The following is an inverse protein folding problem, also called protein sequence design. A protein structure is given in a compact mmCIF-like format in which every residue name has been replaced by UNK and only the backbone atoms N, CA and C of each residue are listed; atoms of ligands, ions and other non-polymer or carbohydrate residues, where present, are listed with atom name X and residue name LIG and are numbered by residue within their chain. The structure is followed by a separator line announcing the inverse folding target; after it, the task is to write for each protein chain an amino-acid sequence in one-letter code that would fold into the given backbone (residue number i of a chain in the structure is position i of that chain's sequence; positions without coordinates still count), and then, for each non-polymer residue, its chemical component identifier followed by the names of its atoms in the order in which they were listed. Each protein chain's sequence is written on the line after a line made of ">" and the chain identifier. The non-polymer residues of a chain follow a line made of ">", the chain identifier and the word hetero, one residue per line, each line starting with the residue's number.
data_IF_405667920991
#
_entry.id   IF_405667920991
#
_cell.length_a   1.000
_cell.length_b   1.000
_cell.length_c   1.000
_cell.angle_alpha   90.00
_cell.angle_beta   90.00
_cell.angle_gamma   90.00
#
_symmetry.space_group_name_H-M   'P 1'
#
loop_
_entity.id
_entity.type
_entity.pdbx_description
1 polymer ?
#
# COMPACT_ATOMS: atom_id res chain seq x y z
N UNK A 1 8.32 -79.20 -51.98
CA UNK A 1 7.10 -80.19 -51.68
C UNK A 1 6.34 -78.58 -52.00
N UNK A 2 5.45 -78.27 -52.97
CA UNK A 2 5.36 -78.81 -54.62
C UNK A 2 6.38 -78.86 -54.70
N UNK A 3 7.13 -79.30 -56.15
CA UNK A 3 6.60 -79.78 -57.41
C UNK A 3 5.53 -79.40 -58.29
N UNK A 4 6.01 -79.35 -59.48
CA UNK A 4 7.03 -80.11 -60.51
C UNK A 4 6.41 -78.97 -61.61
N UNK A 5 7.36 -79.53 -62.69
CA UNK A 5 7.71 -79.59 -64.15
C UNK A 5 7.45 -78.33 -64.96
N UNK A 6 8.11 -78.29 -65.99
CA UNK A 6 9.01 -78.57 -66.91
C UNK A 6 8.93 -78.05 -68.76
N UNK A 7 9.93 -77.60 -69.22
CA UNK A 7 10.40 -77.67 -70.25
C UNK A 7 9.39 -77.18 -71.21
N UNK A 8 9.64 -76.95 -72.84
CA UNK A 8 10.85 -76.72 -73.61
C UNK A 8 10.76 -75.78 -74.57
N UNK A 9 11.98 -75.46 -74.88
CA UNK A 9 12.66 -75.36 -76.56
C UNK A 9 11.95 -74.03 -77.61
N UNK A 10 12.58 -73.52 -78.34
CA UNK A 10 13.85 -73.55 -79.62
C UNK A 10 14.56 -72.71 -79.72
N UNK A 11 15.79 -72.71 -79.64
CA UNK A 11 16.96 -72.07 -80.94
C UNK A 11 17.23 -70.98 -81.33
N UNK A 12 17.80 -70.44 -82.12
CA UNK A 12 19.05 -70.80 -82.61
C UNK A 12 20.22 -69.63 -82.37
N UNK A 13 21.46 -70.10 -82.37
CA UNK A 13 22.76 -70.00 -82.50
C UNK A 13 23.33 -68.38 -83.23
N UNK A 14 24.71 -68.10 -82.52
CA UNK A 14 26.06 -69.18 -82.78
C UNK A 14 27.14 -68.57 -81.34
N UNK A 15 28.20 -68.13 -82.30
CA UNK A 15 29.23 -68.22 -81.43
C UNK A 15 30.40 -66.74 -81.92
N UNK A 16 31.76 -66.56 -81.22
CA UNK A 16 32.14 -66.64 -79.89
C UNK A 16 33.81 -66.25 -79.99
N UNK A 17 33.61 -65.96 -78.43
CA UNK A 17 35.05 -66.34 -77.63
C UNK A 17 36.33 -66.17 -78.03
N UNK A 18 37.03 -65.69 -77.11
CA UNK A 18 38.71 -65.10 -77.25
C UNK A 18 39.73 -66.17 -76.29
N UNK A 19 40.70 -65.95 -76.28
CA UNK A 19 41.46 -66.98 -76.20
C UNK A 19 42.35 -67.50 -75.27
N UNK A 20 42.91 -68.82 -75.48
CA UNK A 20 44.62 -69.17 -75.31
C UNK A 20 45.28 -70.67 -75.49
N UNK A 21 46.90 -70.73 -75.41
CA UNK A 21 47.48 -71.32 -75.54
C UNK A 21 47.50 -72.70 -76.57
N UNK A 22 48.97 -73.57 -76.78
CA UNK A 22 50.11 -73.25 -76.90
C UNK A 22 51.04 -74.22 -77.25
N UNK A 23 51.95 -74.67 -78.30
CA UNK A 23 52.61 -75.93 -78.26
C UNK A 23 52.11 -77.22 -77.94
N UNK A 24 52.59 -78.24 -78.64
CA UNK A 24 54.42 -78.71 -79.26
C UNK A 24 54.27 -79.73 -80.44
N UNK A 25 55.74 -79.42 -81.25
CA UNK A 25 56.05 -81.08 -81.95
C UNK A 25 55.65 -81.50 -82.77
N UNK A 26 56.35 -81.18 -84.26
CA UNK A 26 57.06 -82.15 -85.56
C UNK A 26 56.30 -82.56 -85.69
N UNK A 27 56.32 -83.21 -87.72
CA UNK A 27 56.17 -83.92 -88.37
C UNK A 27 56.31 -83.77 -89.66
N UNK A 28 57.44 -83.04 -90.08
CA UNK A 28 58.09 -83.07 -91.18
C UNK A 28 57.80 -82.71 -92.53
N UNK A 29 58.80 -81.47 -92.93
CA UNK A 29 59.52 -80.85 -94.74
C UNK A 29 58.49 -80.14 -95.93
N UNK A 30 58.86 -79.37 -96.54
CA UNK A 30 60.13 -78.39 -96.34
C UNK A 30 59.50 -77.75 -97.20
N UNK A 31 60.46 -76.20 -96.85
CA UNK A 31 61.34 -75.47 -97.46
C UNK A 31 60.34 -74.26 -98.57
N UNK A 32 59.98 -72.87 -98.21
CA UNK A 32 59.65 -71.87 -98.90
C UNK A 32 60.43 -70.46 -98.49
N UNK A 33 61.55 -70.14 -99.43
CA UNK A 33 62.24 -68.94 -99.16
C UNK A 33 62.20 -67.87 -99.17
N UNK A 34 61.43 -66.82 -98.09
CA UNK A 34 61.41 -65.64 -98.04
C UNK A 34 62.44 -64.58 -98.24
N UNK A 35 63.61 -64.75 -98.76
CA UNK A 35 64.84 -64.36 -99.12
C UNK A 35 64.42 -64.13 -101.13
N UNK A 36 63.97 -64.86 -101.78
CA UNK A 36 63.27 -64.64 -102.78
C UNK A 36 62.19 -63.52 -103.41
N UNK A 37 61.23 -63.43 -102.10
CA UNK A 37 60.47 -61.79 -102.35
C UNK A 37 60.95 -60.71 -101.85
N UNK A 38 61.81 -60.55 -100.74
CA UNK A 38 62.50 -59.72 -100.41
C UNK A 38 63.36 -58.71 -101.22
N UNK A 39 64.17 -59.24 -102.53
CA UNK A 39 64.79 -59.01 -103.91
C UNK A 39 64.37 -57.94 -104.61
N UNK A 40 62.93 -57.90 -104.62
CA UNK A 40 62.24 -57.06 -105.59
C UNK A 40 61.80 -55.66 -105.35
N UNK A 41 61.56 -55.95 -103.18
CA UNK A 41 61.02 -54.25 -103.45
C UNK A 41 62.39 -53.54 -102.68
N UNK A 42 63.58 -53.54 -102.58
CA UNK A 42 64.57 -52.83 -102.11
C UNK A 42 64.45 -51.56 -103.03
N UNK A 43 63.83 -50.99 -104.15
CA UNK A 43 64.46 -50.01 -105.13
C UNK A 43 62.77 -48.91 -105.14
N UNK A 44 62.08 -48.48 -104.38
CA UNK A 44 61.20 -47.48 -104.26
C UNK A 44 60.70 -46.56 -103.04
N UNK A 45 61.31 -45.71 -102.63
CA UNK A 45 61.43 -44.96 -101.46
C UNK A 45 60.56 -44.13 -101.96
N UNK A 46 59.05 -44.32 -101.15
CA UNK A 46 58.14 -43.63 -101.36
C UNK A 46 58.07 -42.37 -100.42
N UNK A 47 58.46 -41.21 -100.45
CA UNK A 47 58.16 -40.14 -99.45
C UNK A 47 57.09 -39.43 -99.35
N UNK A 48 55.52 -39.78 -99.75
CA UNK A 48 54.48 -39.72 -99.93
C UNK A 48 54.11 -40.52 -98.73
N UNK A 49 54.57 -41.87 -98.48
CA UNK A 49 54.08 -42.69 -97.41
C UNK A 49 54.76 -42.16 -95.71
N UNK A 50 56.02 -41.87 -96.16
CA UNK A 50 56.90 -40.74 -94.97
C UNK A 50 55.62 -39.68 -94.19
N UNK A 51 55.25 -38.80 -95.40
CA UNK A 51 54.25 -37.55 -95.53
C UNK A 51 52.99 -38.39 -94.41
N UNK A 52 52.61 -38.68 -95.47
CA UNK A 52 50.98 -39.52 -94.52
C UNK A 52 51.81 -39.58 -93.12
N UNK A 53 52.64 -40.69 -92.98
CA UNK A 53 52.78 -41.34 -91.22
C UNK A 53 53.32 -40.11 -90.61
N UNK A 54 53.67 -38.95 -90.86
CA UNK A 54 53.84 -37.75 -90.19
C UNK A 54 52.90 -37.27 -89.93
N UNK A 55 52.15 -36.86 -91.27
CA UNK A 55 50.78 -35.88 -90.60
C UNK A 55 49.60 -36.84 -89.42
N UNK A 56 49.78 -38.23 -89.73
CA UNK A 56 49.27 -39.21 -88.75
C UNK A 56 49.51 -39.07 -86.82
N UNK A 57 50.81 -38.86 -87.03
CA UNK A 57 51.19 -38.33 -86.00
C UNK A 57 51.42 -37.07 -85.36
N UNK A 58 50.94 -36.24 -86.30
CA UNK A 58 50.81 -34.38 -85.86
C UNK A 58 49.36 -34.93 -85.39
N UNK A 59 48.16 -35.31 -86.78
CA UNK A 59 47.04 -35.28 -86.39
C UNK A 59 46.25 -35.98 -84.75
N UNK A 60 47.66 -36.95 -84.37
CA UNK A 60 47.10 -37.53 -83.25
C UNK A 60 47.15 -36.62 -82.02
N UNK A 61 48.88 -35.59 -82.12
CA UNK A 61 49.42 -34.83 -81.56
C UNK A 61 48.17 -33.84 -80.89
N UNK A 62 48.05 -33.00 -81.60
CA UNK A 62 46.84 -32.28 -82.04
C UNK A 62 45.77 -32.43 -81.22
N UNK A 63 44.88 -33.65 -82.02
CA UNK A 63 43.92 -34.63 -81.18
C UNK A 63 43.78 -34.64 -79.41
N UNK A 64 45.34 -34.78 -79.27
CA UNK A 64 45.41 -35.56 -77.52
C UNK A 64 45.16 -33.90 -77.22
N UNK A 65 45.86 -32.59 -77.73
CA UNK A 65 45.66 -31.43 -76.86
C UNK A 65 44.27 -30.97 -77.20
N UNK A 66 43.58 -31.08 -78.25
CA UNK A 66 42.13 -30.41 -78.27
C UNK A 66 41.14 -31.03 -77.52
N UNK A 67 41.16 -32.53 -77.06
CA UNK A 67 40.80 -33.46 -75.69
C UNK A 67 41.11 -32.85 -74.74
N UNK A 68 42.40 -32.06 -74.54
CA UNK A 68 42.89 -32.20 -72.94
C UNK A 68 42.32 -30.65 -73.15
N UNK A 69 42.48 -29.67 -74.02
CA UNK A 69 41.33 -28.51 -73.79
C UNK A 69 39.67 -28.25 -73.39
N UNK A 70 39.25 -29.15 -74.32
CA UNK A 70 38.08 -29.45 -74.45
C UNK A 70 37.33 -30.07 -72.91
N UNK A 71 38.02 -31.52 -72.57
CA UNK A 71 37.38 -31.42 -71.21
C UNK A 71 38.39 -30.68 -69.94
N UNK A 72 39.15 -29.21 -70.14
CA UNK A 72 38.91 -28.72 -68.71
C UNK A 72 38.22 -27.49 -69.21
N UNK A 73 37.72 -26.98 -70.53
CA UNK A 73 36.40 -26.16 -70.37
C UNK A 73 35.37 -26.92 -70.03
N UNK A 74 34.93 -28.19 -70.01
CA UNK A 74 33.70 -28.72 -69.60
C UNK A 74 33.55 -29.35 -68.34
N UNK A 75 34.86 -29.05 -67.78
CA UNK A 75 34.44 -30.10 -66.36
C UNK A 75 34.67 -28.75 -65.30
N UNK A 76 35.23 -27.47 -65.32
CA UNK A 76 35.52 -26.49 -64.28
C UNK A 76 34.18 -25.93 -64.04
N UNK A 77 32.74 -26.67 -64.45
CA UNK A 77 31.32 -25.73 -64.09
C UNK A 77 30.31 -27.09 -63.58
N UNK A 78 31.16 -28.12 -62.89
CA UNK A 78 29.42 -28.61 -61.85
C UNK A 78 30.12 -28.02 -60.19
N UNK A 79 29.45 -26.75 -60.30
CA UNK A 79 28.91 -26.38 -59.39
C UNK A 79 27.80 -27.25 -58.85
N UNK A 80 28.29 -27.87 -57.40
CA UNK A 80 27.21 -28.45 -56.63
C UNK A 80 26.49 -27.35 -56.32
N UNK A 81 25.11 -27.81 -56.99
CA UNK A 81 24.12 -26.27 -56.74
C UNK A 81 23.56 -25.79 -55.15
N UNK A 82 24.66 -25.06 -54.68
CA UNK A 82 24.53 -24.45 -53.58
C UNK A 82 23.10 -24.14 -52.85
N UNK A 83 22.64 -23.04 -54.02
CA UNK A 83 20.96 -23.07 -53.41
C UNK A 83 20.38 -24.24 -52.71
N UNK A 84 20.52 -25.41 -52.62
CA UNK A 84 19.05 -26.16 -51.65
C UNK A 84 19.87 -26.11 -50.55
N UNK A 85 21.31 -25.55 -50.30
CA UNK A 85 22.18 -25.92 -49.27
C UNK A 85 21.90 -24.50 -48.39
N UNK A 86 21.81 -23.17 -49.77
CA UNK A 86 21.79 -21.85 -48.92
C UNK A 86 20.23 -21.57 -48.31
N UNK A 87 19.09 -22.46 -49.14
CA UNK A 87 17.51 -22.57 -48.64
C UNK A 87 17.39 -23.19 -47.25
N UNK A 88 18.15 -24.25 -47.03
CA UNK A 88 18.47 -24.91 -45.75
C UNK A 88 18.93 -23.93 -44.65
N UNK A 89 19.70 -23.57 -45.19
CA UNK A 89 20.62 -22.61 -44.13
C UNK A 89 19.93 -21.21 -43.49
N UNK A 90 18.91 -20.51 -44.46
CA UNK A 90 17.95 -19.49 -44.23
C UNK A 90 16.24 -20.25 -43.32
N UNK A 91 15.95 -21.70 -43.54
CA UNK A 91 15.35 -22.13 -43.13
C UNK A 91 15.51 -22.24 -41.44
N UNK A 92 16.63 -22.86 -41.11
CA UNK A 92 17.28 -23.32 -39.83
C UNK A 92 17.42 -21.42 -39.11
N UNK A 93 17.75 -20.98 -39.96
CA UNK A 93 18.03 -19.27 -39.34
C UNK A 93 16.87 -18.84 -39.16
N UNK A 94 15.96 -19.23 -39.78
CA UNK A 94 13.93 -18.64 -39.29
C UNK A 94 13.77 -19.15 -38.57
N UNK A 95 13.62 -20.55 -38.46
CA UNK A 95 13.22 -21.87 -37.12
C UNK A 95 13.82 -21.48 -36.02
N UNK A 96 15.36 -21.11 -36.05
CA UNK A 96 15.94 -20.29 -34.96
C UNK A 96 15.49 -19.03 -34.06
N UNK A 97 15.31 -18.29 -35.47
CA UNK A 97 14.99 -16.76 -34.75
C UNK A 97 13.24 -16.93 -34.25
N UNK A 98 12.14 -17.73 -35.50
CA UNK A 98 11.23 -17.95 -34.38
C UNK A 98 11.27 -18.85 -33.27
N UNK A 99 11.99 -19.37 -32.79
CA UNK A 99 12.17 -20.58 -31.74
C UNK A 99 12.85 -19.07 -30.01
N UNK A 100 13.92 -17.92 -30.46
CA UNK A 100 14.15 -17.54 -29.83
C UNK A 100 12.99 -16.29 -29.47
N UNK A 101 12.33 -15.76 -30.74
CA UNK A 101 11.15 -15.28 -30.44
C UNK A 101 10.55 -15.32 -29.35
N UNK A 102 9.87 -16.61 -29.48
CA UNK A 102 9.29 -17.28 -28.59
C UNK A 102 9.82 -17.25 -27.36
N UNK A 103 10.89 -17.65 -26.91
CA UNK A 103 11.70 -17.76 -25.54
C UNK A 103 11.48 -15.76 -25.35
N UNK A 104 11.71 -15.28 -25.86
CA UNK A 104 11.87 -13.99 -25.37
C UNK A 104 9.76 -13.58 -24.68
N UNK A 105 9.38 -13.95 -25.60
CA UNK A 105 7.98 -13.25 -25.35
C UNK A 105 7.61 -14.30 -24.07
N UNK A 106 8.21 -15.69 -24.20
CA UNK A 106 7.78 -16.72 -22.92
C UNK A 106 8.88 -15.78 -21.64
N UNK A 107 9.70 -14.89 -21.91
CA UNK A 107 10.51 -14.57 -20.60
C UNK A 107 10.09 -13.56 -20.66
N UNK A 108 9.51 -12.59 -21.26
CA UNK A 108 8.78 -11.12 -20.72
C UNK A 108 7.26 -11.45 -20.40
N UNK A 109 6.34 -12.66 -20.63
CA UNK A 109 5.56 -13.10 -20.04
C UNK A 109 5.50 -13.40 -18.48
N UNK A 110 6.50 -14.19 -17.91
CA UNK A 110 7.29 -14.50 -16.84
C UNK A 110 7.31 -13.48 -16.22
N UNK A 111 8.18 -12.40 -16.75
CA UNK A 111 8.87 -11.28 -15.96
C UNK A 111 7.34 -10.28 -15.44
N UNK A 112 6.59 -10.42 -16.54
CA UNK A 112 4.93 -9.86 -16.26
C UNK A 112 4.31 -10.26 -14.89
N UNK A 113 4.29 -11.76 -14.66
CA UNK A 113 3.62 -12.66 -14.21
C UNK A 113 4.70 -11.94 -12.59
N UNK A 114 5.97 -12.31 -12.50
CA UNK A 114 6.83 -11.53 -11.37
C UNK A 114 6.21 -10.43 -10.79
N UNK A 115 5.57 -9.84 -11.49
CA UNK A 115 5.38 -7.92 -10.62
C UNK A 115 3.91 -8.31 -10.66
N UNK A 116 2.95 -9.10 -11.30
CA UNK A 116 1.86 -9.29 -10.72
C UNK A 116 1.72 -10.20 -9.87
N UNK A 117 2.18 -10.76 -9.18
CA UNK A 117 2.76 -11.91 -8.07
C UNK A 117 2.83 -11.11 -7.00
N UNK A 118 4.35 -10.15 -7.35
CA UNK A 118 4.70 -8.73 -6.19
C UNK A 118 3.91 -8.22 -5.79
N UNK A 119 2.44 -7.40 -6.49
CA UNK A 119 1.88 -6.50 -6.52
C UNK A 119 0.77 -6.90 -5.67
N UNK A 120 0.04 -8.33 -5.85
CA UNK A 120 -1.24 -9.34 -5.31
C UNK A 120 -0.36 -10.10 -3.83
N UNK A 121 0.89 -9.86 -3.86
CA UNK A 121 2.03 -10.44 -2.18
C UNK A 121 1.62 -8.94 -1.09
N UNK A 122 1.80 -7.43 -1.98
CA UNK A 122 1.96 -6.49 -1.30
C UNK A 122 0.66 -5.98 -0.79
N UNK A 123 -0.66 -6.85 -1.89
CA UNK A 123 -1.81 -6.22 -1.06
C UNK A 123 -2.76 -7.21 -0.46
N UNK A 124 -1.88 -8.62 -0.25
CA UNK A 124 -2.39 -9.24 0.93
C UNK A 124 -1.78 -9.41 2.09
N UNK A 125 -0.20 -8.45 1.84
CA UNK A 125 0.09 -7.60 2.78
C UNK A 125 -0.37 -6.79 3.73
N UNK A 126 -1.02 -6.21 2.44
CA UNK A 126 -2.03 -5.07 3.17
C UNK A 126 -3.19 -5.11 3.71
N UNK A 127 -3.85 -5.87 3.33
CA UNK A 127 -5.26 -6.89 4.30
C UNK A 127 -5.12 -7.29 5.46
N UNK A 128 -3.83 -8.59 5.39
CA UNK A 128 -3.27 -9.11 6.67
C UNK A 128 -3.07 -7.88 7.71
N UNK A 129 -2.51 -7.03 7.63
CA UNK A 129 -2.23 -5.98 8.57
C UNK A 129 -3.27 -5.06 8.66
N UNK A 130 -4.12 -4.55 8.03
CA UNK A 130 -5.55 -4.02 8.37
C UNK A 130 -6.41 -4.79 9.13
N UNK A 131 -6.87 -6.26 9.01
CA UNK A 131 -7.21 -7.06 9.48
C UNK A 131 -6.69 -7.13 10.92
N UNK A 132 -5.48 -7.36 11.17
CA UNK A 132 -4.60 -7.46 12.09
C UNK A 132 -4.83 -6.38 13.14
N UNK A 133 -4.69 -5.10 12.54
CA UNK A 133 -5.08 -3.83 13.71
C UNK A 133 -6.83 -3.73 13.52
N UNK A 134 -7.73 -4.26 13.12
CA UNK A 134 -8.55 -4.04 13.15
C UNK A 134 -9.04 -5.15 14.36
N UNK A 135 -8.67 -6.04 14.39
CA UNK A 135 -8.32 -6.82 15.69
C UNK A 135 -7.77 -6.41 16.67
N UNK A 136 -6.71 -5.89 16.69
CA UNK A 136 -6.12 -5.11 18.07
C UNK A 136 -7.28 -4.33 18.89
N UNK A 137 -7.35 -3.34 17.78
CA UNK A 137 -8.95 -2.40 17.82
C UNK A 137 -10.00 -2.65 18.89
N UNK A 138 -10.44 -3.93 18.47
CA UNK A 138 -11.21 -4.73 19.02
C UNK A 138 -11.19 -5.35 20.43
N UNK A 139 -10.13 -6.04 20.69
CA UNK A 139 -9.50 -6.40 21.84
C UNK A 139 -9.90 -5.42 23.41
N UNK A 140 -10.11 -6.24 24.29
CA UNK A 140 -10.75 -6.00 25.65
C UNK A 140 -9.08 -5.16 26.27
N UNK A 141 -8.61 -4.25 25.33
CA UNK A 141 -7.09 -4.21 26.34
C UNK A 141 -7.17 -2.26 26.28
N UNK A 142 -5.93 -2.49 27.01
CA UNK A 142 -5.61 -1.04 27.57
C UNK A 142 -5.63 0.44 26.26
N UNK A 143 -5.90 1.34 26.39
CA UNK A 143 -5.39 1.78 24.79
C UNK A 143 -3.76 2.42 24.84
N UNK A 144 -2.97 2.21 25.85
CA UNK A 144 -1.40 2.29 25.52
C UNK A 144 -1.06 1.31 24.82
N UNK A 145 -1.64 -0.45 25.60
CA UNK A 145 -1.46 -1.67 24.59
C UNK A 145 -1.60 -1.75 23.35
N UNK A 146 -2.57 -0.73 23.02
CA UNK A 146 -3.24 -1.03 21.59
C UNK A 146 -2.37 -0.37 20.55
N UNK A 147 -1.85 0.96 21.44
CA UNK A 147 -1.15 2.01 20.60
C UNK A 147 0.56 1.10 20.43
N UNK A 148 0.47 0.37 21.23
CA UNK A 148 2.26 -0.27 21.18
C UNK A 148 1.91 -1.23 20.08
N UNK A 149 1.10 -2.37 20.64
CA UNK A 149 0.72 -3.38 19.69
C UNK A 149 0.57 -2.87 17.87
N UNK A 150 -0.17 -1.80 17.89
CA UNK A 150 -0.15 -1.25 16.44
C UNK A 150 1.35 -0.44 15.77
N UNK A 151 1.71 0.08 16.82
CA UNK A 151 3.18 0.25 16.47
C UNK A 151 4.13 -1.02 15.87
N UNK A 152 4.13 -2.01 16.55
CA UNK A 152 4.91 -3.16 16.40
C UNK A 152 4.24 -3.85 14.78
N UNK A 153 2.89 -4.17 14.99
CA UNK A 153 2.89 -4.40 14.01
C UNK A 153 3.02 -3.41 12.65
N UNK A 154 3.18 -2.15 12.51
CA UNK A 154 3.21 -1.26 11.97
C UNK A 154 5.00 -1.51 11.56
N UNK A 155 5.92 -1.53 12.58
CA UNK A 155 6.81 -1.76 12.09
C UNK A 155 7.34 -3.23 11.20
N UNK A 156 6.47 -4.43 11.55
CA UNK A 156 6.91 -5.96 11.22
C UNK A 156 6.21 -5.50 9.73
N UNK A 157 4.87 -4.97 9.87
CA UNK A 157 4.51 -4.52 8.02
C UNK A 157 4.95 -3.97 7.06
N UNK A 158 6.18 -3.16 7.51
CA UNK A 158 7.64 -2.34 6.65
C UNK A 158 8.36 -3.04 6.50
N UNK A 159 9.03 -4.02 7.93
CA UNK A 159 10.44 -4.94 7.40
C UNK A 159 9.43 -6.38 6.08
N UNK A 160 8.34 -6.66 6.46
CA UNK A 160 7.98 -7.52 5.97
C UNK A 160 7.94 -6.49 4.02
N UNK A 161 7.29 -5.71 3.79
CA UNK A 161 7.01 -5.19 2.73
C UNK A 161 8.57 -4.89 1.55
N UNK A 162 8.95 -4.74 2.89
CA UNK A 162 10.77 -4.63 2.37
C UNK A 162 11.42 -5.69 2.03
N UNK A 163 11.50 -6.34 2.39
CA UNK A 163 11.99 -7.95 2.24
C UNK A 163 11.20 -8.64 1.51
N UNK A 164 9.80 -8.25 0.75
CA UNK A 164 8.88 -8.59 -0.03
C UNK A 164 9.62 -7.93 -1.69
N UNK A 165 9.28 -7.07 -1.43
CA UNK A 165 10.12 -5.86 -2.47
C UNK A 165 11.70 -6.39 -3.24
N UNK A 166 12.52 -6.51 -2.02
CA UNK A 166 13.84 -7.14 -2.60
C UNK A 166 13.83 -8.75 -3.03
N UNK A 167 12.63 -9.18 -2.78
CA UNK A 167 13.01 -10.90 -3.14
C UNK A 167 12.66 -10.63 -4.50
N UNK A 168 11.51 -9.76 -4.82
CA UNK A 168 11.24 -9.63 -5.76
C UNK A 168 11.98 -8.69 -7.31
N UNK A 169 12.37 -8.05 -6.54
CA UNK A 169 13.84 -7.08 -7.43
C UNK A 169 14.59 -8.02 -7.38
N UNK A 170 14.86 -8.94 -7.34
CA UNK A 170 16.32 -10.27 -7.85
C UNK A 170 15.77 -11.18 -8.18
N UNK A 171 14.29 -11.56 -8.45
CA UNK A 171 13.51 -12.07 -9.76
C UNK A 171 13.63 -11.37 -10.44
N UNK A 172 13.02 -10.12 -10.78
CA UNK A 172 12.78 -9.67 -11.94
C UNK A 172 14.02 -9.01 -12.59
N UNK A 173 15.46 -9.14 -12.01
CA UNK A 173 16.63 -8.59 -12.52
C UNK A 173 17.28 -10.10 -13.01
N UNK A 174 16.96 -10.95 -12.58
CA UNK A 174 17.71 -12.30 -12.86
C UNK A 174 16.82 -12.50 -14.54
N UNK A 175 15.33 -11.98 -14.70
CA UNK A 175 14.57 -12.24 -15.67
C UNK A 175 15.10 -11.65 -16.86
N UNK A 176 15.63 -10.51 -16.09
CA UNK A 176 15.65 -9.00 -17.22
C UNK A 176 17.28 -9.47 -17.59
N UNK A 177 18.57 -9.93 -17.01
CA UNK A 177 19.46 -11.10 -17.67
C UNK A 177 19.36 -11.57 -18.39
N UNK A 178 18.38 -12.58 -18.32
CA UNK A 178 17.47 -13.77 -19.57
C UNK A 178 17.63 -13.17 -20.87
N UNK A 179 16.29 -12.47 -20.51
CA UNK A 179 16.12 -11.52 -21.96
C UNK A 179 17.06 -10.88 -22.33
N UNK A 180 17.88 -10.31 -21.77
CA UNK A 180 19.24 -9.30 -22.47
C UNK A 180 20.22 -10.52 -22.97
N UNK A 181 20.57 -11.43 -22.40
CA UNK A 181 20.64 -12.75 -23.07
C UNK A 181 20.34 -12.97 -24.35
N UNK A 182 18.67 -13.38 -24.65
CA UNK A 182 17.76 -13.74 -25.51
C UNK A 182 17.58 -12.50 -26.74
N UNK A 183 18.14 -11.70 -26.66
CA UNK A 183 17.67 -10.61 -27.32
C UNK A 183 19.23 -10.27 -27.83
N UNK A 184 20.33 -10.55 -27.42
CA UNK A 184 21.71 -10.61 -27.91
C UNK A 184 21.94 -11.57 -29.14
N UNK A 185 21.24 -12.99 -28.76
CA UNK A 185 21.56 -13.96 -29.65
C UNK A 185 20.16 -13.81 -30.77
N UNK A 186 19.25 -13.38 -30.53
CA UNK A 186 18.54 -12.16 -31.77
C UNK A 186 19.07 -11.66 -32.74
N UNK A 187 19.63 -10.93 -32.07
CA UNK A 187 20.03 -10.03 -32.74
C UNK A 187 21.46 -10.46 -33.71
N UNK A 188 22.03 -11.51 -33.18
CA UNK A 188 23.33 -12.10 -33.67
C UNK A 188 22.83 -12.74 -35.25
N UNK A 189 22.07 -13.50 -34.81
CA UNK A 189 21.11 -14.15 -35.88
C UNK A 189 20.53 -12.95 -36.90
N UNK A 190 19.71 -12.50 -36.81
CA UNK A 190 19.27 -11.35 -37.30
C UNK A 190 20.02 -10.52 -38.16
N UNK A 191 20.99 -10.42 -37.84
CA UNK A 191 22.50 -9.22 -38.45
C UNK A 191 23.17 -10.17 -39.49
N UNK A 192 23.24 -11.35 -39.21
CA UNK A 192 23.64 -12.48 -39.97
C UNK A 192 22.73 -13.29 -41.39
N UNK A 193 20.95 -13.12 -40.95
CA UNK A 193 20.22 -13.05 -41.85
C UNK A 193 20.46 -11.71 -42.89
N UNK A 194 20.51 -10.45 -42.45
CA UNK A 194 20.29 -9.43 -43.34
C UNK A 194 21.80 -9.52 -44.30
N UNK A 195 23.18 -9.42 -43.71
CA UNK A 195 23.84 -9.85 -44.74
C UNK A 195 23.95 -10.62 -45.69
N UNK A 196 22.81 -12.20 -45.38
CA UNK A 196 22.30 -13.19 -46.90
C UNK A 196 21.55 -12.90 -47.31
N UNK A 197 20.58 -12.26 -46.94
CA UNK A 197 18.88 -11.72 -47.68
C UNK A 197 19.47 -10.64 -49.11
N UNK A 198 21.06 -9.82 -49.22
CA UNK A 198 21.10 -9.26 -49.90
C UNK A 198 21.06 -9.80 -51.45
N UNK A 199 20.99 -10.96 -51.53
CA UNK A 199 21.33 -12.09 -53.16
C UNK A 199 20.19 -12.43 -53.50
N UNK A 200 19.30 -12.59 -52.43
CA UNK A 200 18.11 -13.51 -52.77
C UNK A 200 16.40 -13.15 -52.69
N UNK A 201 16.00 -12.26 -53.75
CA UNK A 201 14.58 -11.82 -53.77
C UNK A 201 13.53 -12.99 -53.42
N UNK A 202 13.60 -13.90 -53.03
CA UNK A 202 11.98 -14.76 -52.64
C UNK A 202 11.85 -14.83 -51.30
N UNK A 203 12.93 -13.77 -50.36
CA UNK A 203 12.57 -14.40 -48.66
C UNK A 203 11.33 -12.86 -48.48
N UNK A 204 10.71 -12.16 -49.53
CA UNK A 204 9.63 -10.82 -48.59
C UNK A 204 8.49 -11.54 -47.81
N UNK A 205 8.00 -12.29 -48.43
CA UNK A 205 6.66 -13.03 -47.44
C UNK A 205 6.96 -13.06 -46.45
N UNK A 206 7.65 -14.16 -45.74
CA UNK A 206 8.39 -14.72 -44.82
C UNK A 206 8.82 -14.02 -43.69
N UNK A 207 9.61 -12.78 -43.99
CA UNK A 207 9.62 -11.27 -43.30
C UNK A 207 7.98 -10.66 -42.89
N UNK A 208 7.24 -10.78 -44.15
CA UNK A 208 5.82 -9.85 -43.44
C UNK A 208 5.17 -10.88 -42.47
N UNK A 209 4.90 -12.04 -42.45
CA UNK A 209 5.03 -12.89 -41.39
C UNK A 209 5.31 -13.06 -40.08
N UNK A 210 6.72 -12.90 -39.91
CA UNK A 210 7.34 -12.79 -38.87
C UNK A 210 7.34 -11.27 -38.55
N UNK A 211 7.06 -10.14 -38.92
CA UNK A 211 6.88 -8.77 -38.29
C UNK A 211 5.24 -8.55 -37.99
N UNK A 212 4.57 -8.97 -38.71
CA UNK A 212 3.13 -9.51 -38.30
C UNK A 212 2.89 -10.35 -36.73
N UNK A 213 3.47 -11.45 -36.67
CA UNK A 213 3.65 -11.88 -35.23
C UNK A 213 4.38 -11.12 -34.41
N UNK A 214 5.29 -10.17 -34.66
CA UNK A 214 6.24 -9.60 -33.17
C UNK A 214 4.76 -8.46 -33.28
N UNK A 215 4.35 -7.51 -33.85
CA UNK A 215 3.64 -6.73 -34.04
C UNK A 215 2.11 -7.32 -32.95
N UNK A 216 1.62 -8.61 -33.19
CA UNK A 216 0.90 -9.24 -32.00
C UNK A 216 0.80 -9.43 -30.95
N UNK A 217 2.56 -10.05 -30.94
CA UNK A 217 3.17 -10.66 -29.37
C UNK A 217 2.92 -9.07 -29.32
N UNK A 218 3.60 -7.85 -29.30
CA UNK A 218 3.87 -6.54 -28.73
C UNK A 218 2.45 -6.05 -28.22
N UNK A 219 1.58 -5.97 -29.17
CA UNK A 219 -0.01 -5.70 -28.99
C UNK A 219 -0.61 -6.49 -27.58
N UNK A 220 -0.09 -7.90 -27.54
CA UNK A 220 -1.07 -8.99 -26.26
C UNK A 220 -0.06 -8.44 -25.29
N UNK A 221 1.00 -8.24 -25.23
CA UNK A 221 2.06 -7.91 -24.14
C UNK A 221 1.52 -6.58 -23.32
N UNK A 222 1.46 -5.52 -23.94
CA UNK A 222 0.84 -4.20 -23.64
C UNK A 222 -0.57 -4.13 -23.34
N UNK A 223 -1.26 -4.96 -23.80
CA UNK A 223 -2.82 -4.98 -23.19
C UNK A 223 -3.09 -6.07 -22.06
N UNK A 224 -2.36 -6.61 -21.84
CA UNK A 224 -2.10 -7.59 -20.29
C UNK A 224 -1.52 -6.60 -19.01
N UNK A 225 -0.25 -5.96 -19.53
CA UNK A 225 0.50 -4.60 -18.74
C UNK A 225 -0.98 -4.22 -18.11
N UNK A 226 -1.09 -3.47 -19.46
CA UNK A 226 -2.47 -2.37 -18.98
C UNK A 226 -3.17 -3.05 -18.03
N UNK A 227 -3.93 -4.47 -17.81
CA UNK A 227 -5.08 -4.74 -17.18
C UNK A 227 -4.74 -5.11 -15.82
N UNK A 228 -3.32 -6.32 -15.93
CA UNK A 228 -2.64 -6.00 -14.18
C UNK A 228 -2.39 -4.71 -13.99
N UNK A 229 -1.87 -3.78 -14.50
CA UNK A 229 -2.28 -2.55 -13.92
C UNK A 229 -3.42 -1.74 -13.25
N UNK A 230 -3.99 -2.37 -14.34
CA UNK A 230 -5.95 -1.62 -13.74
C UNK A 230 -6.17 -2.09 -12.78
N UNK A 231 -5.87 -3.92 -12.64
CA UNK A 231 -6.60 -4.56 -11.57
C UNK A 231 -5.58 -4.07 -10.12
N UNK A 232 -4.21 -3.88 -10.19
CA UNK A 232 -4.12 -3.68 -9.17
C UNK A 232 -4.18 -2.18 -9.08
N UNK A 233 -4.46 -1.26 -9.38
CA UNK A 233 -4.86 0.21 -9.09
C UNK A 233 -6.12 0.17 -8.49
N UNK A 234 -7.04 -1.08 -9.03
CA UNK A 234 -8.17 -1.00 -8.61
C UNK A 234 -8.29 -1.44 -7.09
N UNK A 235 -7.94 -2.20 -7.13
CA UNK A 235 -7.21 -3.34 -5.32
C UNK A 235 -6.79 -2.10 -4.24
N UNK A 236 -5.99 -1.39 -5.04
CA UNK A 236 -5.34 -0.69 -4.32
C UNK A 236 -5.85 0.85 -3.78
N UNK A 237 -6.59 0.72 -4.73
CA UNK A 237 -7.98 2.14 -4.14
C UNK A 237 -8.94 1.62 -3.30
N UNK A 238 -9.28 0.67 -3.47
CA UNK A 238 -10.44 0.17 -2.70
C UNK A 238 -9.51 -0.34 -1.33
N UNK A 239 -8.57 -0.57 -0.69
CA UNK A 239 -7.69 -0.58 0.41
C UNK A 239 -7.00 0.34 0.97
N UNK A 240 -7.11 1.81 -0.09
CA UNK A 240 -7.35 2.89 0.96
C UNK A 240 -8.31 3.73 1.28
N UNK A 241 -9.49 3.43 0.14
CA UNK A 241 -10.26 3.43 0.68
C UNK A 241 -11.03 3.42 2.08
N UNK A 242 -11.08 2.00 1.95
CA UNK A 242 -11.37 1.65 3.51
C UNK A 242 -10.14 1.96 4.92
N UNK A 243 -9.09 2.43 4.71
CA UNK A 243 -8.09 2.57 5.69
C UNK A 243 -8.68 4.40 5.93
N UNK A 244 -9.28 5.33 4.95
CA UNK A 244 -10.02 6.75 5.11
C UNK A 244 -11.43 6.91 5.42
N UNK A 245 -12.35 5.50 5.06
CA UNK A 245 -13.40 5.58 5.26
C UNK A 245 -13.90 3.75 5.32
N UNK A 246 -13.69 3.34 6.73
CA UNK A 246 -13.65 2.15 7.18
C UNK A 246 -15.15 2.07 7.47
N UNK A 247 -15.32 0.12 7.43
CA UNK A 247 -16.70 0.00 7.91
C UNK A 247 -16.23 -0.91 9.09
N UNK A 248 -16.97 0.04 10.43
CA UNK A 248 -17.15 -0.51 11.64
C UNK A 248 -18.00 -1.81 11.81
N UNK A 249 -17.51 -2.47 12.50
CA UNK A 249 -18.05 -3.50 12.37
C UNK A 249 -18.11 -4.26 14.00
N UNK A 250 -17.25 -3.26 14.55
CA UNK A 250 -17.27 -4.05 16.47
C UNK A 250 -18.30 -3.84 16.77
N UNK A 251 -19.27 -4.65 18.07
CA UNK A 251 -20.63 -4.97 18.24
C UNK A 251 -20.84 -3.17 19.11
N UNK A 252 -19.79 -3.24 20.33
CA UNK A 252 -19.98 -2.00 21.21
C UNK A 252 -20.10 -0.47 20.46
N UNK A 253 -19.36 -0.45 19.21
CA UNK A 253 -19.88 0.61 18.19
C UNK A 253 -20.90 0.73 17.38
N UNK A 254 -21.58 -0.50 16.99
CA UNK A 254 -22.62 -0.34 16.42
C UNK A 254 -23.55 0.04 17.16
N UNK A 255 -23.38 -0.59 18.27
CA UNK A 255 -24.86 -0.07 19.48
C UNK A 255 -24.99 1.37 19.89
N UNK A 256 -23.38 1.88 19.96
CA UNK A 256 -23.30 3.63 20.09
C UNK A 256 -24.10 4.04 18.55
N UNK A 257 -23.60 3.37 17.67
CA UNK A 257 -24.14 4.14 16.27
C UNK A 257 -25.89 3.77 16.34
N UNK A 258 -26.50 2.78 16.82
CA UNK A 258 -27.62 2.83 16.69
C UNK A 258 -28.37 3.92 17.84
N UNK A 259 -28.07 4.29 18.81
CA UNK A 259 -28.84 4.90 19.62
C UNK A 259 -29.20 5.51 19.71
N UNK A 260 -30.88 6.09 19.80
CA UNK A 260 -30.99 7.19 19.21
C UNK A 260 -31.45 8.06 20.22
N UNK A 261 -30.30 9.17 19.89
CA UNK A 261 -30.20 10.39 20.71
C UNK A 261 -31.19 12.25 19.75
N UNK A 262 -32.18 12.32 20.34
CA UNK A 262 -33.03 13.04 19.26
C UNK A 262 -32.42 14.45 19.47
N UNK A 263 -31.30 14.88 19.84
CA UNK A 263 -30.35 16.06 19.81
C UNK A 263 -29.73 16.47 18.88
N UNK A 264 -29.16 18.11 18.23
CA UNK A 264 -27.77 17.73 17.54
C UNK A 264 -27.17 19.47 17.82
N UNK A 265 -26.20 19.44 17.66
CA UNK A 265 -25.56 20.54 18.28
C UNK A 265 -25.73 21.98 18.11
N UNK A 266 -26.45 22.34 16.28
CA UNK A 266 -27.20 23.44 16.12
C UNK A 266 -28.46 23.75 16.68
N UNK A 267 -29.14 22.51 17.58
CA UNK A 267 -30.74 23.38 18.19
C UNK A 267 -30.20 23.46 19.68
N UNK A 268 -28.74 23.57 19.95
CA UNK A 268 -28.41 23.20 21.24
C UNK A 268 -27.82 24.81 21.33
N UNK A 269 -26.66 25.02 20.46
CA UNK A 269 -25.68 26.44 20.01
C UNK A 269 -26.83 27.56 20.12
N UNK A 270 -28.01 27.69 19.36
CA UNK A 270 -29.00 28.35 19.59
C UNK A 270 -29.55 28.67 21.19
N UNK A 271 -29.68 27.82 21.78
CA UNK A 271 -30.45 27.80 23.10
C UNK A 271 -29.02 28.42 24.39
N UNK A 272 -28.04 27.93 24.08
CA UNK A 272 -27.06 28.99 24.89
C UNK A 272 -27.19 29.61 26.06
N UNK A 273 -27.23 29.76 26.72
CA UNK A 273 -27.44 30.97 27.93
C UNK A 273 -26.16 31.65 28.18
N UNK A 274 -25.93 33.17 28.28
CA UNK A 274 -25.29 34.18 28.18
C UNK A 274 -24.50 33.81 30.10
N UNK A 275 -23.50 34.13 29.98
CA UNK A 275 -22.43 34.17 31.47
C UNK A 275 -23.66 34.19 32.43
N UNK A 276 -23.78 33.74 33.26
CA UNK A 276 -24.60 34.00 34.83
C UNK A 276 -23.64 35.18 35.54
N UNK A 277 -24.08 36.04 35.85
CA UNK A 277 -23.02 36.90 37.33
C UNK A 277 -22.87 36.35 38.26
N UNK A 278 -23.54 35.50 38.59
CA UNK A 278 -23.10 34.89 40.52
C UNK A 278 -22.52 33.87 40.23
N UNK A 279 -21.69 33.50 39.21
CA UNK A 279 -21.29 32.82 38.88
C UNK A 279 -19.94 33.53 39.33
N UNK A 280 -19.90 34.13 39.28
CA UNK A 280 -18.51 35.21 39.47
C UNK A 280 -18.97 35.83 40.26
N UNK A 281 -19.80 36.42 41.28
CA UNK A 281 -19.63 36.91 42.21
C UNK A 281 -19.69 36.12 43.99
N UNK A 282 -19.89 34.64 43.70
CA UNK A 282 -19.73 33.83 44.41
C UNK A 282 -18.54 33.00 44.06
N UNK A 283 -17.38 33.42 43.73
CA UNK A 283 -16.04 32.60 42.66
C UNK A 283 -16.15 31.91 42.58
N UNK A 284 -17.11 31.03 42.34
CA UNK A 284 -17.77 29.91 41.37
C UNK A 284 -16.93 29.52 40.05
N UNK A 285 -16.96 30.10 39.44
CA UNK A 285 -16.97 30.06 37.40
C UNK A 285 -16.56 31.48 36.96
N UNK A 286 -15.04 31.86 36.53
CA UNK A 286 -14.96 33.10 36.16
C UNK A 286 -15.93 33.41 34.24
N UNK A 287 -15.89 34.62 33.88
CA UNK A 287 -16.58 35.18 32.81
C UNK A 287 -15.45 34.93 31.55
N UNK A 288 -14.06 34.71 32.05
CA UNK A 288 -12.90 33.81 30.98
C UNK A 288 -13.30 32.95 30.87
N UNK A 289 -13.38 32.06 31.51
CA UNK A 289 -13.29 30.45 31.32
C UNK A 289 -14.85 30.08 30.90
N UNK A 290 -15.70 30.98 31.13
CA UNK A 290 -16.99 30.34 30.48
C UNK A 290 -16.81 30.61 28.97
N UNK A 291 -16.60 31.61 28.64
CA UNK A 291 -16.34 32.11 27.19
C UNK A 291 -15.38 31.56 26.13
N UNK A 292 -14.35 30.77 27.13
CA UNK A 292 -13.56 30.09 26.16
C UNK A 292 -14.22 28.58 26.12
N UNK A 293 -15.07 28.53 27.30
CA UNK A 293 -16.06 26.73 27.13
C UNK A 293 -16.88 27.28 25.80
N UNK A 294 -17.39 28.46 25.80
CA UNK A 294 -18.37 28.95 24.78
C UNK A 294 -17.54 28.87 23.37
N UNK A 295 -16.50 29.06 23.15
CA UNK A 295 -15.72 28.97 21.67
C UNK A 295 -15.44 28.07 21.56
N UNK A 296 -14.81 26.48 22.69
CA UNK A 296 -14.81 25.31 22.19
C UNK A 296 -15.81 24.37 21.83
N UNK A 297 -17.40 24.51 22.00
CA UNK A 297 -18.52 24.09 21.45
C UNK A 297 -18.32 24.39 20.48
N UNK A 298 -18.42 26.24 19.72
CA UNK A 298 -18.46 26.53 18.44
C UNK A 298 -17.20 26.26 17.30
N UNK A 299 -16.12 26.01 18.58
CA UNK A 299 -14.77 25.33 17.24
C UNK A 299 -15.09 23.59 17.05
N UNK A 300 -15.65 22.90 18.06
CA UNK A 300 -16.27 22.00 17.79
C UNK A 300 -17.25 21.75 16.97
N UNK A 301 -18.05 22.29 16.35
CA UNK A 301 -19.45 22.05 15.52
C UNK A 301 -18.65 22.42 14.06
N UNK A 302 -17.59 23.59 14.09
CA UNK A 302 -17.03 24.25 12.72
C UNK A 302 -15.79 22.97 12.07
N UNK A 303 -15.09 22.50 13.05
CA UNK A 303 -14.24 21.12 13.03
C UNK A 303 -15.06 19.73 12.57
N UNK A 304 -16.56 19.83 13.19
CA UNK A 304 -17.07 18.68 12.77
C UNK A 304 -18.15 19.04 11.53
N UNK A 305 -18.53 19.79 11.05
CA UNK A 305 -19.01 20.26 10.11
C UNK A 305 -17.76 20.22 8.72
N UNK A 306 -16.97 20.29 9.16
CA UNK A 306 -15.89 20.15 7.75
C UNK A 306 -15.42 18.76 7.64
N UNK A 307 -15.49 17.87 8.84
CA UNK A 307 -15.50 16.27 8.41
C UNK A 307 -16.66 16.10 7.91
N UNK A 308 -17.73 16.37 7.83
CA UNK A 308 -18.98 16.03 7.37
C UNK A 308 -19.00 16.67 5.82
N UNK A 309 -18.15 17.73 5.49
CA UNK A 309 -18.46 17.90 4.52
C UNK A 309 -17.56 16.88 3.25
N UNK A 310 -16.69 16.15 3.75
CA UNK A 310 -16.15 15.19 3.12
C UNK A 310 -17.31 14.23 2.95
N UNK A 311 -17.24 13.58 1.41
CA UNK A 311 -18.18 12.52 0.77
C UNK A 311 -17.73 11.06 1.90
N UNK A 312 -17.68 10.59 2.68
CA UNK A 312 -17.48 9.58 3.16
C UNK A 312 -18.77 8.23 2.42
N UNK A 313 -18.87 7.11 2.76
CA UNK A 313 -19.81 6.16 2.23
C UNK A 313 -20.16 5.44 2.67
N UNK A 314 -19.03 4.67 3.97
CA UNK A 314 -18.82 3.88 5.20
C UNK A 314 -19.79 4.34 6.55
N UNK A 315 -18.93 4.04 7.38
CA UNK A 315 -19.25 3.69 8.47
C UNK A 315 -18.97 5.38 9.44
N UNK A 316 -18.30 6.05 8.92
CA UNK A 316 -18.02 7.72 9.10
C UNK A 316 -18.89 8.75 9.26
N UNK A 317 -19.76 9.00 8.30
CA UNK A 317 -21.22 9.75 8.60
C UNK A 317 -21.77 9.09 9.57
N UNK A 318 -22.26 7.77 9.61
CA UNK A 318 -23.03 7.67 11.10
C UNK A 318 -22.31 7.90 12.48
N UNK A 319 -21.31 7.98 12.59
CA UNK A 319 -19.94 7.95 13.51
C UNK A 319 -20.11 9.67 13.85
N UNK A 320 -19.70 10.58 12.59
CA UNK A 320 -20.06 12.20 12.85
C UNK A 320 -21.41 12.55 13.69
N UNK A 321 -22.13 11.53 12.95
CA UNK A 321 -23.66 11.82 13.41
C UNK A 321 -24.14 11.67 15.28
N UNK A 322 -23.33 10.49 15.20
CA UNK A 322 -23.77 10.28 16.25
C UNK A 322 -22.41 10.99 17.50
N UNK A 323 -21.32 11.20 17.14
CA UNK A 323 -20.53 12.73 17.89
C UNK A 323 -21.13 13.99 18.15
N UNK A 324 -21.87 14.28 16.79
CA UNK A 324 -22.84 15.83 16.75
C UNK A 324 -23.96 15.40 18.00
N UNK A 325 -24.63 14.30 18.39
CA UNK A 325 -25.94 13.63 19.20
C UNK A 325 -24.87 13.69 20.07
N UNK A 326 -24.20 12.54 20.68
CA UNK A 326 -23.36 12.85 21.70
C UNK A 326 -22.57 13.71 22.41
N UNK A 327 -22.19 15.13 21.91
CA UNK A 327 -21.49 16.10 22.04
C UNK A 327 -22.66 16.75 22.61
N UNK A 328 -24.04 17.31 22.03
CA UNK A 328 -25.30 17.76 21.71
C UNK A 328 -25.45 17.54 23.44
N UNK A 329 -25.75 16.33 23.23
CA UNK A 329 -26.78 16.08 24.52
C UNK A 329 -25.59 16.28 26.17
N UNK A 330 -23.77 16.06 26.05
CA UNK A 330 -23.44 16.76 26.96
C UNK A 330 -23.16 17.95 27.48
N UNK A 331 -23.84 18.87 25.57
CA UNK A 331 -23.92 20.44 26.39
C UNK A 331 -24.83 20.76 27.42
N UNK A 332 -26.01 20.00 26.48
CA UNK A 332 -27.21 20.28 27.14
C UNK A 332 -27.67 19.78 28.65
N UNK A 333 -27.20 18.94 28.97
CA UNK A 333 -27.09 18.70 30.41
C UNK A 333 -26.25 19.57 30.68
N UNK A 334 -24.74 19.90 30.50
CA UNK A 334 -24.37 21.17 31.00
C UNK A 334 -25.08 22.64 31.40
N UNK A 335 -25.57 22.68 30.04
CA UNK A 335 -26.59 23.86 30.88
C UNK A 335 -27.40 23.89 31.59
N UNK A 336 -27.82 22.88 31.96
CA UNK A 336 -29.20 22.15 32.67
C UNK A 336 -28.28 22.34 33.86
N UNK A 337 -27.51 21.70 34.08
CA UNK A 337 -26.53 21.96 35.33
C UNK A 337 -26.47 23.13 35.99
N UNK A 338 -25.40 23.96 35.00
CA UNK A 338 -25.44 25.21 35.73
C UNK A 338 -26.91 26.20 35.34
N UNK A 339 -27.79 26.17 34.91
CA UNK A 339 -28.77 26.67 35.39
C UNK A 339 -29.67 26.52 36.38
N UNK A 340 -29.59 25.50 36.89
CA UNK A 340 -30.11 24.90 38.29
C UNK A 340 -29.27 24.76 39.26
N UNK A 341 -27.88 25.23 38.83
CA UNK A 341 -26.81 25.43 40.45
C UNK A 341 -27.31 27.15 40.65
N UNK A 342 -27.76 28.13 39.11
CA UNK A 342 -28.04 29.62 39.41
C UNK A 342 -28.84 29.85 39.80
N UNK A 343 -30.11 29.32 39.70
CA UNK A 343 -31.18 29.26 40.18
C UNK A 343 -31.25 28.89 41.74
N UNK A 344 -30.85 27.84 41.78
CA UNK A 344 -30.43 27.55 43.64
C UNK A 344 -29.37 28.72 44.46
N UNK A 345 -28.65 29.00 43.67
CA UNK A 345 -27.88 29.84 44.21
C UNK A 345 -28.29 31.13 44.88
N UNK A 346 -29.24 31.87 43.94
CA UNK A 346 -29.72 33.07 43.33
C UNK A 346 -30.94 33.14 43.94
N UNK A 347 -31.88 31.95 44.75
CA UNK A 347 -33.25 31.68 45.62
C UNK A 347 -32.40 31.48 46.92
N UNK A 348 -31.12 31.20 47.81
CA UNK A 348 -30.30 30.96 48.75
C UNK A 348 -29.86 32.18 49.40
N UNK A 349 -29.18 33.23 48.27
CA UNK A 349 -28.86 34.81 48.49
C UNK A 349 -30.33 35.54 48.80
N UNK A 350 -31.72 35.32 47.84
CA UNK A 350 -32.37 36.18 48.55
C UNK A 350 -32.90 35.82 50.02
N UNK A 351 -32.79 34.30 50.23
CA UNK A 351 -33.07 33.18 51.62
C UNK A 351 -32.36 34.64 52.56
N UNK A 352 -30.84 34.56 52.08
CA UNK A 352 -29.55 35.19 53.21
C UNK A 352 -29.93 36.87 53.48
N UNK A 353 -30.68 37.12 52.34
CA UNK A 353 -30.96 38.68 52.13
C UNK A 353 -31.74 39.06 52.92
N UNK A 354 -33.19 38.39 52.86
CA UNK A 354 -34.18 38.47 53.74
C UNK A 354 -34.07 38.27 55.02
N UNK A 355 -33.03 37.11 55.46
CA UNK A 355 -32.89 36.92 56.60
C UNK A 355 -31.95 38.26 57.61
N UNK A 356 -30.95 38.60 56.64
CA UNK A 356 -30.10 39.86 57.13
C UNK A 356 -30.67 40.85 57.15
N UNK A 357 -31.60 41.27 56.34
CA UNK A 357 -32.92 42.01 56.64
C UNK A 357 -33.51 42.42 58.20
N UNK A 358 -33.85 40.76 58.07
CA UNK A 358 -34.83 40.67 59.55
C UNK A 358 -34.26 41.07 61.03
N UNK A 359 -32.76 40.83 60.52
CA UNK A 359 -31.89 40.60 61.93
C UNK A 359 -31.08 42.12 61.82
N UNK A 360 -31.27 42.64 60.58
CA UNK A 360 -30.81 44.76 60.69
C UNK A 360 -32.12 45.38 61.25
N UNK A 361 -33.52 44.95 61.11
CA UNK A 361 -34.28 45.38 62.13
C UNK A 361 -34.53 45.03 63.40
N UNK A 362 -33.92 43.94 63.61
CA UNK A 362 -34.56 43.77 65.55
C UNK A 362 -33.04 44.60 65.72
N UNK A 363 -31.46 44.79 65.09
CA UNK A 363 -30.69 45.32 65.77
C UNK A 363 -31.49 46.91 65.87
N UNK A 364 -31.88 47.61 65.24
CA UNK A 364 -32.47 48.69 64.98
C UNK A 364 -33.94 49.18 65.86
N UNK A 365 -34.38 48.13 66.88
CA UNK A 365 -35.73 47.98 67.25
C UNK A 365 -35.27 48.01 68.91
N UNK A 366 -34.40 47.07 69.25
CA UNK A 366 -33.41 46.51 70.52
C UNK A 366 -32.13 46.66 70.01
N UNK A 367 -31.64 47.72 71.05
CA UNK A 367 -30.15 48.67 70.97
C UNK A 367 -29.01 47.93 71.61
N UNK A 368 -28.90 46.41 71.44
CA UNK A 368 -28.07 46.01 71.53
C UNK A 368 -26.90 45.71 70.77
N UNK A 369 -25.94 45.42 71.09
CA UNK A 369 -24.08 45.16 70.25
C UNK A 369 -24.43 44.27 69.55
N UNK A 370 -24.86 43.17 69.37
CA UNK A 370 -25.38 42.14 68.60
C UNK A 370 -26.16 41.09 69.27
N UNK A 371 -25.88 39.56 68.40
CA UNK A 371 -27.24 38.23 68.88
C UNK A 371 -25.91 37.27 68.40
N UNK A 372 -26.13 35.87 69.04
CA UNK A 372 -25.40 35.10 68.77
C UNK A 372 -26.80 34.15 67.13
N UNK A 373 -26.39 33.85 66.38
CA UNK A 373 -27.08 33.23 65.38
C UNK A 373 -26.83 31.68 65.41
N UNK A 374 -25.78 31.23 65.45
CA UNK A 374 -25.16 29.60 65.98
C UNK A 374 -24.45 29.14 67.25
N UNK A 375 -24.27 28.89 68.11
CA UNK A 375 -23.29 28.63 69.21
C UNK A 375 -22.94 27.14 68.71
N UNK A 376 -22.90 25.96 67.55
CA UNK A 376 -23.06 24.95 67.37
C UNK A 376 -21.37 24.54 67.61
N UNK A 377 -20.56 25.73 67.32
CA UNK A 377 -18.89 25.51 67.05
C UNK A 377 -18.50 26.65 68.26
N UNK A 378 -18.10 25.80 69.32
CA UNK A 378 -17.77 27.01 70.49
C UNK A 378 -16.50 27.91 70.04
N UNK A 379 -15.43 27.19 69.02
CA UNK A 379 -14.43 27.89 68.30
C UNK A 379 -14.51 28.99 67.56
N UNK A 380 -15.53 28.58 66.95
CA UNK A 380 -16.49 29.67 65.56
C UNK A 380 -17.68 29.80 65.62
N UNK A 381 -18.62 30.54 66.43
CA UNK A 381 -19.82 31.16 66.69
C UNK A 381 -20.09 32.18 65.70
N UNK A 382 -21.31 31.80 65.22
CA UNK A 382 -21.97 32.79 64.39
C UNK A 382 -22.73 33.79 64.96
N UNK A 383 -22.13 35.39 64.88
CA UNK A 383 -22.76 36.07 65.41
C UNK A 383 -23.11 36.73 64.41
N UNK A 384 -24.03 38.08 64.65
CA UNK A 384 -25.03 39.05 63.71
C UNK A 384 -24.37 40.29 64.90
N UNK A 385 -23.90 41.48 64.57
CA UNK A 385 -23.56 42.31 65.41
C UNK A 385 -24.40 43.87 64.70
N UNK A 386 -24.27 44.43 65.22
CA UNK A 386 -24.97 46.42 64.41
C UNK A 386 -23.10 46.62 63.87
N UNK A 387 -23.46 46.56 62.90
CA UNK A 387 -22.33 47.56 61.63
C UNK A 387 -21.92 48.46 62.56
N UNK A 388 -22.74 49.34 63.01
CA UNK A 388 -21.92 50.87 63.49
C UNK A 388 -20.77 50.92 64.28
N UNK A 389 -20.50 49.39 65.02
CA UNK A 389 -19.58 49.14 66.18
C UNK A 389 -18.24 48.30 65.42
N UNK A 390 -17.33 49.23 65.40
CA UNK A 390 -15.78 48.94 64.47
C UNK A 390 -15.37 47.95 65.87
N UNK A 391 -15.73 46.82 65.72
CA UNK A 391 -15.09 45.55 66.28
C UNK A 391 -14.11 45.31 65.76
N UNK A 392 -12.64 45.06 66.32
CA UNK A 392 -11.43 44.85 66.57
C UNK A 392 -11.38 43.49 66.83
N UNK A 393 -10.66 42.67 65.95
CA UNK A 393 -10.05 40.98 66.27
C UNK A 393 -9.46 41.39 67.13
N UNK A 394 -9.53 40.03 68.31
CA UNK A 394 -9.27 40.31 69.39
C UNK A 394 -9.66 40.74 70.56
N UNK A 395 -10.36 41.58 70.38
CA UNK A 395 -11.47 42.48 71.53
C UNK A 395 -12.66 40.57 72.14
N UNK A 396 -13.30 41.21 73.47
CA UNK A 396 -13.95 40.23 73.90
C UNK A 396 -15.21 40.94 74.06
N UNK A 397 -16.49 40.07 74.14
CA UNK A 397 -17.91 40.86 74.64
C UNK A 397 -18.74 39.52 75.69
N UNK A 398 -19.77 40.34 75.87
CA UNK A 398 -20.08 39.13 77.56
C UNK A 398 -21.17 39.07 76.62
N UNK A 399 -21.78 37.62 77.01
CA UNK A 399 -23.05 36.86 76.97
C UNK A 399 -24.21 36.70 77.90
N UNK A 400 -25.18 37.66 77.62
CA UNK A 400 -26.62 37.52 78.43
C UNK A 400 -27.69 36.50 77.52
N UNK A 401 -28.54 36.30 78.44
CA UNK A 401 -29.79 35.73 78.11
C UNK A 401 -30.81 36.55 79.19
N UNK A 402 -31.44 37.43 78.27
CA UNK A 402 -32.55 38.39 78.55
C UNK A 402 -31.34 39.12 79.48
N UNK A 403 -32.01 40.13 80.21
CA UNK A 403 -31.25 41.41 80.68
C UNK A 403 -30.08 40.92 82.02
N UNK A 404 -30.45 40.05 82.42
CA UNK A 404 -29.84 39.65 83.83
C UNK A 404 -29.14 38.35 84.03
N UNK A 405 -29.26 37.59 83.02
CA UNK A 405 -28.75 36.46 82.79
C UNK A 405 -27.33 36.40 82.32
N UNK A 406 -25.93 36.43 83.00
CA UNK A 406 -24.86 36.16 82.24
C UNK A 406 -24.80 34.73 82.12
N UNK A 407 -24.20 34.42 80.82
CA UNK A 407 -24.00 33.53 80.00
C UNK A 407 -22.60 32.59 80.11
N UNK A 408 -22.05 34.37 79.28
CA UNK A 408 -20.18 33.57 79.28
C UNK A 408 -19.45 34.97 79.30
N UNK A 409 -18.06 34.73 78.15
CA UNK A 409 -17.45 35.38 77.70
C UNK A 409 -16.68 35.33 76.21
N UNK A 410 -17.00 35.64 75.42
CA UNK A 410 -16.29 35.48 74.02
C UNK A 410 -15.30 36.66 73.26
N UNK A 411 -14.21 35.95 72.50
CA UNK A 411 -13.54 36.84 71.78
C UNK A 411 -13.58 36.81 70.18
N UNK A 412 -13.39 37.84 69.72
CA UNK A 412 -14.08 38.27 68.81
C UNK A 412 -12.83 37.69 67.73
N UNK A 413 -13.01 37.22 66.66
CA UNK A 413 -12.36 36.67 65.21
C UNK A 413 -12.18 37.02 64.05
N UNK A 414 -11.60 37.36 62.65
CA UNK A 414 -12.37 37.49 61.66
C UNK A 414 -12.15 39.09 61.31
N UNK A 415 -12.76 39.50 60.63
CA UNK A 415 -13.33 40.80 59.74
C UNK A 415 -14.51 41.05 59.21
N UNK A 416 -15.04 42.04 59.45
CA UNK A 416 -16.19 42.38 58.21
C UNK A 416 -17.86 41.85 58.68
N UNK A 417 -17.87 41.02 57.41
CA UNK A 417 -18.94 40.40 57.55
C UNK A 417 -18.59 38.82 57.51
N UNK A 418 -16.91 38.29 57.72
CA UNK A 418 -16.60 37.04 58.33
C UNK A 418 -16.41 37.49 60.06
N UNK A 419 -16.82 38.28 60.44
CA UNK A 419 -16.87 38.07 62.10
C UNK A 419 -17.01 37.08 62.59
N UNK A 420 -16.13 36.22 63.23
CA UNK A 420 -16.97 35.35 63.84
C UNK A 420 -16.79 35.40 65.78
N UNK A 421 -16.64 34.57 66.91
CA UNK A 421 -16.51 34.54 68.06
C UNK A 421 -15.90 32.78 68.35
N UNK A 422 -15.21 33.15 69.32
CA UNK A 422 -14.91 32.05 70.18
C UNK A 422 -14.98 32.26 71.65
N UNK A 423 -15.57 31.40 72.70
CA UNK A 423 -15.77 30.93 73.96
C UNK A 423 -14.54 31.00 74.85
N UNK A 424 -14.13 31.98 75.46
CA UNK A 424 -13.09 32.12 75.94
C UNK A 424 -13.76 31.67 77.89
N UNK A 425 -15.11 32.00 78.14
CA UNK A 425 -15.12 31.40 79.55
C UNK A 425 -16.59 31.60 79.35
N UNK A 426 -17.16 30.50 80.01
CA UNK A 426 -18.80 29.87 80.81
C UNK A 426 -18.93 29.86 81.91
N UNK A 427 -20.25 30.65 82.03
CA UNK A 427 -20.82 30.77 83.08
C UNK A 427 -21.78 29.32 83.96
N UNK A 428 -20.59 29.12 84.63
CA UNK A 428 -20.94 27.35 85.51
C UNK A 428 -21.64 26.55 84.15
N UNK A 429 -22.71 25.97 84.02
CA UNK A 429 -22.61 24.37 83.08
C UNK A 429 -24.04 25.33 81.89
N UNK A 430 -24.09 26.56 81.98
CA UNK A 430 -25.04 27.38 80.90
C UNK A 430 -24.54 27.38 79.33
N UNK A 431 -25.36 26.51 78.62
CA UNK A 431 -25.09 26.67 77.24
C UNK A 431 -25.30 27.43 76.50
N UNK A 432 -24.54 28.29 75.63
CA UNK A 432 -24.81 29.61 74.57
C UNK A 432 -26.22 29.33 73.74
N UNK A 433 -27.06 29.83 73.49
CA UNK A 433 -28.46 29.61 72.27
C UNK A 433 -28.37 30.60 71.30
N UNK A 434 -28.64 30.35 70.20
CA UNK A 434 -29.40 31.44 69.20
C UNK A 434 -30.26 32.12 69.80
N UNK A 435 -30.05 33.48 69.77
CA UNK A 435 -30.33 34.77 70.15
C UNK A 435 -30.11 35.43 71.32
N UNK A 436 -29.05 34.80 71.95
CA UNK A 436 -28.40 35.16 73.60
C UNK A 436 -27.66 36.87 73.01
N UNK A 437 -27.61 37.65 73.77
CA UNK A 437 -27.18 38.87 74.14
C UNK A 437 -25.87 39.21 73.66
N UNK A 438 -25.36 39.64 72.90
CA UNK A 438 -24.24 40.27 72.93
C UNK A 438 -23.61 41.46 73.64
N UNK A 439 -23.01 41.66 74.38
CA UNK A 439 -22.65 43.24 74.91
C UNK A 439 -21.11 43.45 74.81
N UNK A 440 -20.73 44.76 74.41
CA UNK A 440 -19.85 44.91 74.04
C UNK A 440 -19.08 46.02 75.36
N UNK A 441 -17.99 46.12 75.72
CA UNK A 441 -17.80 47.23 76.65
C UNK A 441 -17.21 48.30 76.22
N UNK A 442 -18.37 49.32 76.10
CA UNK A 442 -18.06 50.31 75.67
C UNK A 442 -16.94 50.96 76.53
N UNK A 443 -15.19 51.53 76.16
CA UNK A 443 -14.49 52.51 76.64
C UNK A 443 -15.52 53.65 76.46
N UNK A 444 -15.98 54.25 77.14
CA UNK A 444 -16.56 55.60 77.68
C UNK A 444 -15.94 55.02 79.38
N UNK A 445 -15.47 56.19 79.90
CA UNK A 445 -15.15 57.11 81.55
C UNK A 445 -13.52 56.58 81.09
N UNK A 446 -12.47 57.18 81.37
CA UNK A 446 -12.53 58.57 81.86
C UNK A 446 -11.68 59.77 81.76
N UNK A 447 -11.54 60.60 81.41
CA UNK A 447 -11.03 62.34 81.44
C UNK A 447 -9.65 61.80 81.43
#
# INVERSE_FOLDING_TARGET
>A
MADDDKITSTDLIQHRFLPQDIEDTEGQTEIYSLDSEFSKTRKNKNTTLYFFMIGFLSALFVSTIFYTAFIRETHQDRSVNISEFEDLRIKDLIDSAKKNETKIDQAYRELENIKVEMNEEIISLHDRYSLGREKILSEDLSQDEKNERTIELKKEKEEKLKSLKDRYARRMEKKGEEIARLKKSMNVSESTYKSNMKDSGAVLNNYDELQSIKMNSLRNMHQSEKQSLEQYYRRYTQAMVLKYNPVIKTERLLNILKEKINVSLASVINRLKNYPPILGSEGIYSRDRFNLLRRHIDDYDILLQRLKSVPYENSIPPALQQMDRLFAYMVEEYEFVISRLTNRLDERNHEISRLNYSLDYLLQTRPESGYIIDPRDPENIIIYMNRVLNIKTGSSAYIFRDDDEYIGKIQFHGSGEKLRARMTEKSGNKVIRPFDKILIRSRQDNK
#
